data_IF_934258764103
#
_entry.id   IF_934258764103
#
_cell.length_a   1.000
_cell.length_b   1.000
_cell.length_c   1.000
_cell.angle_alpha   90.00
_cell.angle_beta   90.00
_cell.angle_gamma   90.00
#
_symmetry.space_group_name_H-M   'P 1'
#
loop_
_entity.id
_entity.type
_entity.pdbx_description
1 polymer ?
#
# COMPACT_ATOMS: atom_id res chain seq x y z
N UNK A 1 7.52 -20.55 -6.10
CA UNK A 1 8.46 -19.55 -7.00
C UNK A 1 7.83 -18.65 -8.05
N UNK A 2 7.92 -17.74 -8.45
CA UNK A 2 7.22 -16.26 -9.29
C UNK A 2 7.79 -16.52 -10.67
N UNK A 3 7.01 -16.93 -11.35
CA UNK A 3 7.30 -16.90 -12.68
C UNK A 3 6.87 -15.66 -13.43
N UNK A 4 5.82 -14.86 -13.72
CA UNK A 4 5.52 -14.31 -14.08
C UNK A 4 4.73 -12.78 -12.95
N UNK A 5 5.61 -11.97 -12.93
CA UNK A 5 4.81 -10.41 -12.64
C UNK A 5 4.12 -9.84 -13.84
N UNK A 6 2.31 -8.94 -13.43
CA UNK A 6 2.45 -8.25 -14.51
C UNK A 6 0.96 -7.32 -13.98
N UNK A 7 1.06 -6.51 -14.88
CA UNK A 7 -0.16 -5.14 -14.52
C UNK A 7 -0.62 -4.86 -16.03
N UNK A 8 -2.36 -5.02 -15.84
CA UNK A 8 -3.15 -5.41 -16.99
C UNK A 8 -4.09 -4.15 -16.71
N UNK A 9 -5.06 -3.41 -17.82
CA UNK A 9 -5.73 -2.22 -17.71
C UNK A 9 -7.25 -3.34 -17.20
N UNK A 10 -8.31 -2.52 -17.37
CA UNK A 10 -9.56 -3.16 -17.31
C UNK A 10 -10.07 -3.50 -18.03
N UNK A 11 -9.54 -3.59 -19.48
CA UNK A 11 -9.47 -4.05 -20.97
C UNK A 11 -8.88 -5.64 -21.26
N UNK A 12 -8.35 -6.03 -20.58
CA UNK A 12 -7.05 -7.15 -20.10
C UNK A 12 -6.11 -6.98 -21.31
N UNK A 13 -5.83 -5.67 -21.63
CA UNK A 13 -4.49 -5.60 -22.29
C UNK A 13 -3.22 -5.39 -21.06
N UNK A 14 -2.43 -6.17 -21.29
CA UNK A 14 -0.87 -5.94 -20.95
C UNK A 14 -0.33 -4.52 -21.01
N UNK A 15 -0.21 -3.38 -19.59
CA UNK A 15 0.60 -2.65 -19.19
C UNK A 15 1.74 -3.08 -19.58
N UNK A 16 2.25 -3.87 -18.19
CA UNK A 16 3.49 -4.03 -17.99
C UNK A 16 3.59 -5.51 -18.13
N UNK A 17 4.69 -6.32 -18.41
CA UNK A 17 4.89 -7.86 -17.81
C UNK A 17 6.63 -7.63 -17.72
N UNK A 18 7.03 -8.71 -16.29
CA UNK A 18 8.17 -9.21 -16.23
C UNK A 18 8.17 -10.51 -15.94
N UNK A 19 9.17 -11.57 -16.84
CA UNK A 19 8.82 -12.98 -16.58
C UNK A 19 10.49 -12.87 -15.66
N UNK A 20 10.80 -13.35 -14.65
CA UNK A 20 11.68 -13.62 -13.89
C UNK A 20 12.37 -15.09 -14.08
N UNK A 21 11.97 -15.66 -14.92
CA UNK A 21 12.23 -17.63 -15.12
C UNK A 21 12.32 -17.69 -16.04
N UNK A 22 13.51 -18.57 -17.11
CA UNK A 22 12.66 -18.97 -18.64
C UNK A 22 12.85 -20.45 -18.49
N UNK A 23 12.98 -20.98 -17.41
CA UNK A 23 13.45 -22.73 -17.31
C UNK A 23 11.79 -23.23 -17.21
N UNK A 24 11.42 -23.76 -18.64
CA UNK A 24 10.37 -24.73 -18.44
C UNK A 24 9.32 -24.17 -19.11
N UNK A 25 8.51 -25.12 -19.70
CA UNK A 25 7.29 -24.73 -20.57
C UNK A 25 6.00 -24.54 -19.98
N UNK A 26 6.56 -23.04 -19.59
CA UNK A 26 6.06 -22.04 -18.56
C UNK A 26 4.90 -21.93 -19.88
N UNK A 27 3.56 -21.38 -19.74
CA UNK A 27 1.94 -20.99 -20.10
C UNK A 27 2.29 -19.21 -20.34
N UNK A 28 2.27 -18.86 -21.47
CA UNK A 28 2.09 -17.59 -22.09
C UNK A 28 1.78 -16.58 -20.84
N UNK A 29 1.49 -15.24 -20.53
CA UNK A 29 1.37 -14.20 -19.72
C UNK A 29 0.00 -14.31 -20.29
N UNK A 30 -0.43 -14.34 -20.59
CA UNK A 30 -1.47 -13.89 -21.94
C UNK A 30 -2.59 -14.97 -21.48
N UNK A 31 -2.23 -16.46 -21.58
CA UNK A 31 -2.83 -17.59 -21.22
C UNK A 31 -3.13 -17.20 -19.54
N UNK A 32 -2.41 -16.51 -18.76
CA UNK A 32 -2.65 -16.82 -17.49
C UNK A 32 -3.58 -15.71 -17.11
N UNK A 33 -3.55 -14.72 -18.09
CA UNK A 33 -4.57 -13.34 -18.34
C UNK A 33 -6.22 -13.51 -18.31
N UNK A 34 -6.10 -14.59 -19.17
CA UNK A 34 -7.25 -15.12 -19.44
C UNK A 34 -7.57 -16.38 -18.44
N UNK A 35 -7.19 -17.23 -17.77
CA UNK A 35 -7.59 -17.44 -16.45
C UNK A 35 -8.16 -16.90 -15.40
N UNK A 36 -7.94 -15.75 -15.47
CA UNK A 36 -8.67 -14.75 -14.37
C UNK A 36 -9.54 -14.10 -14.50
N UNK A 37 -9.81 -14.63 -15.98
CA UNK A 37 -11.07 -13.59 -16.92
C UNK A 37 -11.58 -14.38 -17.74
N UNK A 38 -12.59 -15.27 -16.96
CA UNK A 38 -13.66 -16.07 -18.00
C UNK A 38 -14.77 -15.59 -17.63
N UNK A 39 -15.69 -16.01 -19.27
CA UNK A 39 -17.07 -15.30 -19.24
C UNK A 39 -17.18 -14.03 -19.35
N UNK A 40 -16.72 -13.14 -19.34
CA UNK A 40 -16.46 -11.56 -18.49
C UNK A 40 -16.40 -11.19 -17.06
N UNK A 41 -16.21 -12.44 -16.56
CA UNK A 41 -16.00 -11.77 -14.69
C UNK A 41 -14.69 -12.32 -14.19
N UNK A 42 -14.17 -11.41 -13.14
CA UNK A 42 -13.33 -11.60 -12.61
C UNK A 42 -13.51 -12.65 -11.67
N UNK A 43 -12.65 -13.68 -11.93
CA UNK A 43 -12.29 -14.39 -11.00
C UNK A 43 -11.85 -14.87 -9.73
N UNK A 44 -12.47 -15.69 -8.42
CA UNK A 44 -11.54 -14.79 -7.45
C UNK A 44 -9.79 -15.05 -7.28
N UNK A 45 -9.55 -14.62 -6.23
CA UNK A 45 -8.19 -13.77 -5.80
C UNK A 45 -7.24 -14.86 -6.20
N UNK A 46 -7.31 -16.15 -6.66
CA UNK A 46 -6.57 -17.51 -6.47
C UNK A 46 -7.33 -17.98 -7.50
N UNK A 47 -6.61 -18.24 -9.14
CA UNK A 47 -6.93 -19.23 -9.83
C UNK A 47 -5.54 -20.44 -10.02
N UNK A 48 -5.57 -22.06 -9.67
CA UNK A 48 -5.02 -22.79 -10.15
C UNK A 48 -5.47 -23.86 -11.03
N UNK A 49 -4.57 -24.03 -11.78
CA UNK A 49 -4.49 -24.94 -12.82
C UNK A 49 -2.87 -25.73 -13.13
N UNK A 50 -3.56 -26.82 -12.94
CA UNK A 50 -2.12 -28.29 -13.13
C UNK A 50 -0.76 -27.68 -12.24
N UNK A 51 -0.41 -26.89 -13.14
CA UNK A 51 0.95 -26.35 -13.10
C UNK A 51 1.40 -25.20 -12.82
N UNK A 52 0.50 -24.41 -12.51
CA UNK A 52 0.68 -22.55 -12.33
C UNK A 52 -0.60 -22.42 -11.61
N UNK A 53 -0.03 -21.43 -10.37
CA UNK A 53 -0.89 -20.63 -9.60
C UNK A 53 -0.89 -19.25 -10.17
N UNK A 54 -2.42 -18.77 -10.15
CA UNK A 54 -2.41 -16.88 -10.35
C UNK A 54 -3.32 -16.40 -9.58
N UNK A 55 -2.47 -15.44 -9.04
CA UNK A 55 -2.59 -14.51 -8.23
C UNK A 55 -3.15 -13.11 -8.80
N UNK A 56 -4.56 -12.78 -8.17
CA UNK A 56 -5.47 -11.47 -8.75
C UNK A 56 -5.53 -10.55 -7.90
N UNK A 57 -5.32 -9.62 -8.16
CA UNK A 57 -5.62 -8.14 -7.22
C UNK A 57 -6.36 -7.43 -8.17
N UNK A 58 -7.36 -6.46 -7.60
CA UNK A 58 -8.13 -4.84 -8.29
C UNK A 58 -7.73 -3.51 -7.71
N UNK A 59 -7.40 -2.73 -7.90
CA UNK A 59 -7.18 -1.65 -7.33
C UNK A 59 -6.72 -0.26 -7.87
N UNK A 60 -7.40 0.35 -8.00
CA UNK A 60 -8.27 1.59 -8.77
C UNK A 60 -8.16 1.46 -10.21
N UNK A 61 -9.32 -0.11 -10.82
CA UNK A 61 -9.69 -0.28 -12.28
C UNK A 61 -8.36 -1.13 -12.76
N UNK A 62 -6.97 -1.25 -12.25
CA UNK A 62 -5.75 -1.80 -12.82
C UNK A 62 -5.52 -3.56 -11.82
N UNK A 63 -5.49 -4.27 -12.82
CA UNK A 63 -5.56 -5.37 -12.54
C UNK A 63 -3.64 -5.88 -12.21
N UNK A 64 -3.60 -6.19 -11.08
CA UNK A 64 -2.05 -7.18 -10.39
C UNK A 64 -2.09 -8.43 -10.55
N UNK A 65 -0.93 -9.37 -11.78
CA UNK A 65 -1.17 -10.30 -11.61
C UNK A 65 -0.11 -11.30 -10.90
N UNK A 66 0.48 -11.85 -10.14
CA UNK A 66 1.54 -12.50 -10.15
C UNK A 66 0.80 -14.46 -10.36
N UNK A 67 1.90 -14.83 -11.06
CA UNK A 67 2.03 -16.36 -11.72
C UNK A 67 3.05 -16.80 -10.93
N UNK A 68 2.63 -18.04 -10.19
CA UNK A 68 3.88 -18.97 -9.38
C UNK A 68 3.50 -20.39 -10.05
N UNK A 69 4.78 -21.22 -10.29
CA UNK A 69 4.72 -22.33 -9.92
C UNK A 69 4.45 -23.13 -8.98
N UNK A 70 2.53 -23.77 -9.28
CA UNK A 70 2.68 -25.09 -8.54
C UNK A 70 3.13 -26.23 -8.45
N UNK A 71 4.36 -26.48 -7.31
CA UNK A 71 5.24 -27.45 -6.71
C UNK A 71 5.36 -27.15 -5.52
N UNK A 72 6.17 -28.50 -4.93
CA UNK A 72 6.52 -28.55 -3.96
C UNK A 72 7.28 -27.34 -2.75
N UNK A 73 8.62 -26.45 -3.79
CA UNK A 73 9.13 -25.63 -3.28
C UNK A 73 8.79 -24.03 -2.82
N UNK A 74 7.47 -24.22 -3.12
CA UNK A 74 6.64 -22.89 -3.47
C UNK A 74 6.31 -22.10 -1.49
N UNK A 75 7.21 -21.54 -1.45
CA UNK A 75 7.96 -20.96 -0.71
C UNK A 75 6.96 -19.54 0.08
N UNK A 76 6.09 -18.99 -1.12
CA UNK A 76 5.16 -18.47 -0.57
C UNK A 76 3.94 -19.01 -0.16
N UNK A 77 2.71 -18.97 0.76
CA UNK A 77 1.37 -19.20 0.85
C UNK A 77 0.31 -18.30 -0.13
N UNK A 78 -0.35 -18.71 -0.27
CA UNK A 78 -1.35 -17.86 -0.38
C UNK A 78 -1.79 -16.28 -0.33
N UNK A 79 -1.66 -16.54 0.95
CA UNK A 79 -1.72 -15.02 1.26
C UNK A 79 -0.50 -14.18 1.60
N UNK A 80 0.81 -14.64 1.78
CA UNK A 80 2.05 -13.83 1.15
C UNK A 80 1.67 -13.43 -0.31
N UNK A 81 1.83 -14.43 -1.52
CA UNK A 81 1.06 -13.97 -2.75
C UNK A 81 0.62 -12.82 -2.73
N UNK A 82 -0.70 -12.82 -1.92
CA UNK A 82 -1.67 -11.68 -2.38
C UNK A 82 -1.45 -10.13 -1.61
N UNK A 83 -0.62 -10.92 0.00
CA UNK A 83 -0.11 -9.57 0.52
C UNK A 83 1.38 -8.75 -0.19
N UNK A 84 2.00 -9.59 -1.16
CA UNK A 84 3.15 -9.40 -1.96
C UNK A 84 2.40 -8.38 -3.13
N UNK A 85 1.59 -8.85 -3.62
CA UNK A 85 0.38 -7.72 -4.96
C UNK A 85 0.04 -6.76 -4.11
N UNK A 86 -0.44 -6.67 -2.82
CA UNK A 86 -0.75 -5.81 -2.15
C UNK A 86 0.45 -4.48 -2.04
N UNK A 87 1.45 -5.05 -0.77
CA UNK A 87 2.51 -3.89 -1.02
C UNK A 87 3.38 -3.46 -2.38
N UNK A 88 3.30 -4.67 -3.40
CA UNK A 88 3.88 -4.35 -4.49
C UNK A 88 3.01 -2.77 -5.48
N UNK A 89 1.45 -2.82 -4.84
CA UNK A 89 0.78 -1.73 -5.47
C UNK A 89 0.77 -0.44 -4.93
N UNK A 90 1.16 -0.39 -3.75
CA UNK A 90 1.45 0.75 -2.44
C UNK A 90 2.75 1.25 -2.60
N UNK A 91 3.85 0.33 -3.21
CA UNK A 91 5.45 0.63 -3.67
C UNK A 91 5.13 1.57 -4.85
N UNK A 92 4.47 0.85 -5.81
CA UNK A 92 4.18 1.26 -7.13
C UNK A 92 3.50 3.23 -6.89
N UNK A 93 2.69 3.07 -6.39
CA UNK A 93 1.94 4.51 -5.81
C UNK A 93 2.78 5.21 -5.65
N UNK A 94 3.42 4.87 -4.39
CA UNK A 94 5.10 5.59 -3.37
C UNK A 94 5.29 6.07 -4.37
N UNK A 95 5.90 5.20 -5.65
CA UNK A 95 6.93 5.83 -6.20
C UNK A 95 6.29 6.67 -7.44
N UNK A 96 5.00 6.54 -7.91
CA UNK A 96 4.95 6.94 -9.09
C UNK A 96 3.76 8.32 -9.18
N UNK A 97 3.05 8.32 -7.19
CA UNK A 97 1.94 9.22 -6.58
C UNK A 97 1.12 8.67 -7.37
N UNK A 98 0.17 8.50 -8.24
CA UNK A 98 -0.90 8.20 -8.84
C UNK A 98 -0.68 6.36 -9.44
N UNK A 99 -1.81 5.60 -9.72
CA UNK A 99 -1.94 4.36 -10.23
C UNK A 99 -2.88 4.22 -11.38
N UNK A 100 -3.24 5.66 -12.04
CA UNK A 100 -3.66 5.22 -13.30
C UNK A 100 -3.09 4.58 -14.89
N UNK A 101 -3.68 4.55 -15.60
CA UNK A 101 -3.52 4.12 -16.90
C UNK A 101 -2.32 4.54 -17.70
N UNK A 102 -2.66 6.33 -17.32
CA UNK A 102 -1.68 7.03 -17.81
C UNK A 102 -0.26 7.32 -17.40
N UNK A 103 -0.15 6.77 -16.08
CA UNK A 103 0.83 7.47 -15.14
C UNK A 103 1.80 5.98 -15.04
N UNK A 104 1.05 5.25 -15.16
CA UNK A 104 1.91 3.25 -15.41
C UNK A 104 2.63 3.24 -16.83
N UNK A 105 1.83 3.90 -17.96
CA UNK A 105 2.79 4.17 -19.17
C UNK A 105 3.87 4.80 -19.11
N UNK A 106 3.52 5.83 -18.56
CA UNK A 106 4.60 7.16 -18.81
C UNK A 106 5.60 6.58 -17.58
N UNK A 107 5.57 5.57 -16.87
CA UNK A 107 6.35 5.44 -15.49
C UNK A 107 6.80 4.16 -15.89
N UNK A 108 6.84 3.46 -16.98
CA UNK A 108 6.95 2.54 -17.10
C UNK A 108 8.63 1.27 -17.00
N UNK A 109 9.75 2.43 -17.31
CA UNK A 109 10.98 2.30 -16.70
C UNK A 109 10.56 1.86 -15.33
N UNK A 110 10.76 3.07 -14.92
CA UNK A 110 10.48 3.10 -12.94
C UNK A 110 9.97 1.85 -12.50
N UNK A 111 8.97 1.50 -13.17
CA UNK A 111 7.97 0.30 -12.55
C UNK A 111 8.85 -0.91 -12.75
N UNK A 112 9.70 -1.01 -14.01
CA UNK A 112 10.51 -2.06 -14.42
C UNK A 112 11.60 -2.29 -13.16
N UNK A 113 11.87 -1.08 -13.11
CA UNK A 113 13.63 -1.01 -11.89
C UNK A 113 12.61 -1.40 -10.55
N UNK A 114 11.65 -0.83 -10.00
CA UNK A 114 11.03 -1.51 -8.84
C UNK A 114 10.77 -2.87 -9.01
N UNK A 115 9.96 -3.60 -10.11
CA UNK A 115 10.46 -4.97 -10.13
C UNK A 115 11.47 -5.61 -10.26
N UNK A 116 12.37 -4.98 -10.92
CA UNK A 116 13.72 -5.83 -10.62
C UNK A 116 14.30 -6.15 -9.80
N UNK A 117 14.13 -5.04 -8.65
CA UNK A 117 14.94 -4.82 -7.65
C UNK A 117 13.87 -5.40 -6.15
N UNK A 118 12.61 -5.86 -6.90
CA UNK A 118 12.27 -6.58 -5.83
C UNK A 118 11.66 -7.63 -5.88
N UNK A 119 12.16 -8.68 -6.78
CA UNK A 119 12.31 -10.06 -7.03
C UNK A 119 13.00 -10.13 -7.60
N UNK A 120 13.59 -11.38 -7.07
CA UNK A 120 15.05 -11.84 -7.78
C UNK A 120 15.33 -13.51 -8.30
N UNK A 121 15.01 -13.66 -9.23
CA UNK A 121 15.14 -15.25 -9.73
C UNK A 121 14.00 -15.96 -9.40
N UNK A 122 12.17 -15.16 -8.66
CA UNK A 122 11.56 -15.40 -8.80
C UNK A 122 11.27 -15.76 -7.01
N UNK A 123 11.94 -14.85 -6.59
CA UNK A 123 11.43 -14.87 -5.30
C UNK A 123 11.87 -13.09 -4.97
N UNK A 124 10.89 -12.90 -3.99
CA UNK A 124 10.70 -11.58 -3.04
C UNK A 124 11.99 -11.19 -2.45
N UNK A 125 12.47 -10.56 -2.67
CA UNK A 125 14.07 -10.18 -1.91
C UNK A 125 13.65 -8.80 -1.15
N UNK A 126 12.65 -8.01 -1.53
CA UNK A 126 12.43 -6.98 -0.69
C UNK A 126 11.41 -5.94 -1.27
N UNK A 127 10.60 -5.20 -0.43
CA UNK A 127 9.57 -4.61 -0.57
C UNK A 127 9.52 -3.14 0.15
N UNK A 128 10.28 -3.04 0.89
CA UNK A 128 11.10 -1.65 1.99
C UNK A 128 11.16 -0.81 0.43
N UNK A 129 10.44 0.56 0.79
CA UNK A 129 10.68 1.80 0.02
C UNK A 129 12.17 2.36 0.42
N UNK A 130 12.18 2.39 2.04
CA UNK A 130 13.32 2.94 2.42
C UNK A 130 14.67 2.48 1.84
N UNK A 131 14.95 0.78 1.74
CA UNK A 131 16.12 0.36 1.03
C UNK A 131 15.95 0.20 -0.71
N UNK A 132 14.87 0.35 -0.96
CA UNK A 132 14.61 0.22 -2.78
C UNK A 132 14.80 1.67 -3.08
N UNK A 133 14.96 2.74 -2.39
CA UNK A 133 15.23 4.13 -2.82
C UNK A 133 16.43 4.27 -4.04
N UNK A 134 17.68 3.72 -2.65
CA UNK A 134 18.97 4.04 -3.47
C UNK A 134 19.18 3.12 -4.99
N UNK A 135 18.74 1.84 -4.94
CA UNK A 135 18.69 0.95 -6.31
C UNK A 135 18.28 1.65 -7.39
N UNK A 136 17.00 2.46 -7.24
CA UNK A 136 16.01 3.10 -8.39
C UNK A 136 16.75 4.04 -8.78
N UNK A 137 16.85 4.29 -10.07
CA UNK A 137 18.05 5.56 -10.68
C UNK A 137 16.50 6.21 -11.72
N UNK A 138 15.64 5.25 -12.07
CA UNK A 138 14.82 6.58 -13.12
C UNK A 138 14.02 7.13 -11.59
N UNK A 139 13.47 8.50 -12.42
CA UNK A 139 12.87 9.67 -11.81
C UNK A 139 11.17 9.06 -12.00
N UNK A 140 10.78 9.67 -10.93
CA UNK A 140 9.16 9.69 -11.54
C UNK A 140 8.51 10.85 -12.08
N UNK A 141 8.19 10.35 -12.98
CA UNK A 141 7.25 11.49 -14.55
C UNK A 141 6.12 12.06 -13.86
N UNK A 142 6.13 12.85 -13.26
CA UNK A 142 4.80 13.73 -12.76
C UNK A 142 3.79 13.93 -13.42
N UNK A 143 2.72 13.32 -13.20
CA UNK A 143 1.53 13.70 -14.13
C UNK A 143 0.98 15.09 -13.24
N UNK A 144 0.71 16.03 -14.29
CA UNK A 144 0.15 17.21 -13.94
C UNK A 144 -1.33 16.91 -13.38
N UNK A 145 -1.62 16.60 -12.12
CA UNK A 145 -2.72 16.56 -11.52
C UNK A 145 -4.04 17.41 -12.37
N UNK A 146 -4.61 17.10 -12.66
CA UNK A 146 -5.30 18.12 -13.40
C UNK A 146 -6.10 18.83 -12.23
N UNK A 147 -5.37 20.47 -12.30
CA UNK A 147 -5.58 21.36 -11.52
C UNK A 147 -7.51 21.52 -11.87
N UNK A 148 -8.17 21.04 -10.63
CA UNK A 148 -9.38 21.23 -11.21
C UNK A 148 -9.30 22.87 -9.93
N UNK A 149 -9.17 23.30 -11.53
CA UNK A 149 -9.66 25.09 -10.88
C UNK A 149 -10.90 25.28 -11.12
N UNK A 150 -11.00 24.96 -9.12
CA UNK A 150 -12.44 25.38 -8.36
C UNK A 150 -12.87 26.90 -9.82
N UNK A 151 -14.00 26.32 -10.49
CA UNK A 151 -14.51 27.94 -11.18
C UNK A 151 -15.24 28.12 -10.12
N UNK A 152 -14.72 28.97 -9.05
CA UNK A 152 -15.49 29.58 -8.59
C UNK A 152 -15.95 31.33 -8.96
N UNK A 153 -16.62 31.23 -9.77
CA UNK A 153 -17.75 32.07 -10.54
C UNK A 153 -17.80 33.42 -9.19
N UNK A 154 -16.90 34.06 -8.60
CA UNK A 154 -17.17 35.12 -8.16
C UNK A 154 -16.16 36.29 -8.67
N UNK A 155 -17.06 37.46 -9.00
CA UNK A 155 -16.67 38.51 -9.25
C UNK A 155 -15.64 39.58 -7.80
N UNK A 156 -14.38 38.92 -7.81
CA UNK A 156 -14.12 39.86 -6.60
C UNK A 156 -12.33 39.22 -6.52
N UNK A 157 -12.05 40.19 -6.92
CA UNK A 157 -10.27 40.00 -6.76
C UNK A 157 -10.14 40.76 -5.36
N UNK A 158 -9.73 39.85 -4.74
CA UNK A 158 -8.79 40.34 -2.90
C UNK A 158 -7.58 39.35 -3.28
N UNK A 159 -6.50 39.41 -3.31
CA UNK A 159 -5.05 38.79 -2.96
C UNK A 159 -5.23 37.58 -1.97
N UNK A 160 -5.47 36.58 -2.09
CA UNK A 160 -5.85 35.58 -1.78
C UNK A 160 -5.64 34.67 -1.55
N UNK A 161 -4.21 34.30 -1.89
CA UNK A 161 -2.97 32.76 -2.04
C UNK A 161 -4.26 31.76 -2.42
N UNK A 162 -3.66 31.00 -4.13
CA UNK A 162 -4.35 30.11 -4.76
C UNK A 162 -4.27 29.04 -3.55
N UNK A 163 -5.81 28.98 -2.75
CA UNK A 163 -5.87 27.92 -2.49
C UNK A 163 -5.40 26.47 -2.93
N UNK A 164 -4.58 26.21 -3.21
CA UNK A 164 -3.89 24.83 -3.97
C UNK A 164 -4.73 23.37 -3.33
N UNK A 165 -5.96 22.52 -4.20
CA UNK A 165 -6.03 21.40 -3.31
C UNK A 165 -5.35 20.76 -2.81
N UNK A 166 -5.22 19.99 -1.67
CA UNK A 166 -4.07 19.07 -0.85
C UNK A 166 -3.82 18.26 -1.78
N UNK A 167 -3.19 17.89 -2.77
CA UNK A 167 -3.24 16.88 -3.33
C UNK A 167 -1.73 16.06 -3.15
N UNK A 168 -1.31 15.99 -1.68
CA UNK A 168 -0.13 15.64 -0.50
C UNK A 168 -0.06 14.05 -1.21
N UNK A 169 -1.57 13.80 -1.45
CA UNK A 169 -1.79 12.14 -1.54
C UNK A 169 -1.88 11.52 -2.80
N UNK A 170 -1.96 12.35 -3.67
CA UNK A 170 -1.12 12.38 -5.16
C UNK A 170 0.05 12.46 -5.28
N UNK A 171 1.03 12.67 -4.72
CA UNK A 171 2.53 12.94 -5.09
C UNK A 171 3.20 11.94 -5.02
N UNK A 172 4.19 11.12 -5.36
CA UNK A 172 5.56 10.37 -4.96
C UNK A 172 5.91 11.05 -3.69
N UNK A 173 6.06 9.66 -2.92
CA UNK A 173 6.80 9.67 -1.44
C UNK A 173 8.10 10.30 -1.39
N UNK A 174 8.90 10.49 -2.45
CA UNK A 174 10.18 10.46 -3.20
C UNK A 174 9.87 12.13 -4.05
N UNK A 175 10.62 13.35 -3.77
CA UNK A 175 10.93 14.14 -4.41
C UNK A 175 11.96 14.08 -5.11
N UNK A 176 12.31 14.60 -6.48
CA UNK A 176 13.22 14.47 -7.19
C UNK A 176 14.82 14.58 -6.39
N UNK A 177 15.73 14.48 -6.34
CA UNK A 177 16.77 14.35 -5.72
C UNK A 177 17.37 15.30 -5.71
N UNK A 178 17.41 16.40 -6.68
CA UNK A 178 17.41 17.94 -6.77
C UNK A 178 16.51 18.92 -5.52
N UNK A 179 15.09 17.96 -4.92
CA UNK A 179 14.49 19.18 -3.73
C UNK A 179 14.87 18.54 -2.52
N UNK A 180 14.68 17.56 -2.81
CA UNK A 180 15.55 17.06 -0.78
C UNK A 180 16.71 17.33 -0.47
N UNK A 181 17.45 18.01 -1.38
CA UNK A 181 18.32 18.49 -0.78
C UNK A 181 18.62 20.29 0.14
N UNK A 182 16.86 20.25 -0.37
CA UNK A 182 16.94 21.85 -0.21
C UNK A 182 16.03 22.27 1.14
N UNK A 183 14.80 21.20 1.32
CA UNK A 183 13.74 21.33 2.67
C UNK A 183 14.30 20.78 3.96
N UNK A 184 15.83 20.32 3.84
CA UNK A 184 15.79 19.22 5.30
C UNK A 184 16.41 20.10 6.34
N UNK A 185 15.69 21.58 6.65
CA UNK A 185 16.72 21.65 7.32
C UNK A 185 15.81 22.13 8.80
N UNK A 186 14.67 21.24 9.00
CA UNK A 186 13.70 21.11 10.46
C UNK A 186 13.29 19.65 10.59
N UNK A 187 13.92 19.50 11.68
CA UNK A 187 13.59 18.14 12.01
C UNK A 187 12.23 17.98 12.73
N UNK A 188 11.41 17.25 11.95
CA UNK A 188 9.96 17.65 12.48
C UNK A 188 9.28 15.90 12.46
N UNK A 189 8.64 15.46 13.20
CA UNK A 189 7.59 14.44 13.23
C UNK A 189 6.31 14.64 13.33
N UNK A 190 5.30 14.44 12.23
CA UNK A 190 3.85 14.75 11.65
C UNK A 190 3.17 13.18 12.33
N UNK A 191 2.48 13.26 13.31
CA UNK A 191 1.63 12.08 13.99
C UNK A 191 -0.12 12.39 13.84
N UNK A 192 -0.76 11.80 12.58
CA UNK A 192 -2.29 11.82 12.84
C UNK A 192 -2.57 10.81 13.34
N UNK A 193 -3.68 10.71 14.23
CA UNK A 193 -4.78 9.88 14.77
C UNK A 193 -5.77 9.63 13.63
N UNK A 194 -6.46 8.70 13.37
CA UNK A 194 -7.25 8.75 12.26
C UNK A 194 -8.51 7.68 13.24
N UNK A 195 -9.65 8.08 13.40
CA UNK A 195 -11.00 7.03 13.91
C UNK A 195 -12.02 7.13 12.69
N UNK A 196 -12.11 5.99 12.58
CA UNK A 196 -13.30 5.22 11.58
C UNK A 196 -14.52 4.70 12.64
N UNK A 197 -15.39 5.25 12.43
CA UNK A 197 -16.64 4.69 13.40
C UNK A 197 -17.39 3.82 11.95
N UNK A 198 -17.46 2.73 12.43
CA UNK A 198 -18.65 1.53 11.48
C UNK A 198 -19.64 1.86 12.04
N UNK A 199 -20.84 2.57 11.97
CA UNK A 199 -22.37 1.56 12.83
C UNK A 199 -23.42 1.37 11.57
N UNK A 200 -24.07 0.40 11.86
CA UNK A 200 -25.38 0.44 11.17
C UNK A 200 -26.61 0.38 11.95
N UNK A 201 -26.84 1.34 11.53
CA UNK A 201 -28.81 1.97 12.34
C UNK A 201 -29.72 1.44 11.84
N UNK A 202 -30.65 0.70 12.39
CA UNK A 202 -31.60 0.29 11.91
C UNK A 202 -33.02 1.25 11.71
N UNK A 203 -33.97 1.18 10.86
CA UNK A 203 -34.87 2.14 10.66
C UNK A 203 -35.59 2.79 11.78
N UNK A 204 -35.83 1.89 12.76
CA UNK A 204 -36.57 2.02 14.07
C UNK A 204 -35.70 3.36 14.74
N UNK A 205 -34.30 2.95 14.62
CA UNK A 205 -33.21 4.11 15.29
C UNK A 205 -32.16 3.47 16.10
N UNK A 206 -32.21 2.01 16.08
CA UNK A 206 -31.36 0.81 17.21
C UNK A 206 -30.28 0.68 16.15
N UNK A 207 -28.93 0.67 17.14
CA UNK A 207 -27.31 0.52 16.60
C UNK A 207 -27.43 -1.13 16.37
N UNK A 208 -27.47 -1.48 14.99
CA UNK A 208 -27.00 -2.85 15.31
C UNK A 208 -26.05 -3.68 15.20
N UNK A 209 -25.02 -3.00 14.85
CA UNK A 209 -23.31 -3.31 14.37
C UNK A 209 -22.58 -1.52 14.80
N UNK A 210 -21.84 -1.38 16.13
CA UNK A 210 -20.80 -1.18 15.95
C UNK A 210 -19.67 -0.98 16.28
N UNK A 211 -18.19 -0.36 15.35
CA UNK A 211 -17.15 -0.95 15.40
C UNK A 211 -16.35 0.39 15.07
N UNK A 212 -15.66 0.59 15.97
CA UNK A 212 -14.26 1.94 15.34
C UNK A 212 -12.92 1.66 15.71
N UNK A 213 -12.67 1.81 15.05
CA UNK A 213 -11.03 1.38 13.69
C UNK A 213 -10.31 2.81 13.74
N UNK A 214 -9.19 2.61 15.02
CA UNK A 214 -8.29 4.00 15.12
C UNK A 214 -7.15 3.07 13.99
N UNK A 215 -6.29 4.42 13.67
CA UNK A 215 -4.95 3.72 12.93
C UNK A 215 -4.08 4.92 13.45
N UNK A 216 -3.01 5.27 13.79
CA UNK A 216 -1.65 6.18 13.88
C UNK A 216 -0.91 6.57 12.85
N UNK A 217 -0.83 7.18 12.00
CA UNK A 217 -0.08 7.51 10.90
C UNK A 217 0.99 8.48 11.67
N UNK A 218 2.12 7.76 11.46
CA UNK A 218 3.47 8.76 11.66
C UNK A 218 4.57 9.17 10.18
N UNK A 219 4.57 10.13 10.32
CA UNK A 219 5.67 10.75 8.95
C UNK A 219 6.57 11.41 9.72
N UNK A 220 7.84 10.96 9.49
CA UNK A 220 9.21 11.52 10.48
C UNK A 220 10.10 12.20 9.10
N UNK A 221 10.22 13.48 9.47
CA UNK A 221 11.37 14.30 8.48
C UNK A 221 12.56 14.18 9.22
N UNK A 222 12.37 13.16 10.07
CA UNK A 222 14.58 13.65 10.37
C UNK A 222 15.34 13.09 9.69
N UNK A 223 16.85 13.70 10.19
CA UNK A 223 17.45 13.59 8.91
C UNK A 223 18.63 11.77 9.94
N UNK A 224 18.35 11.77 10.66
CA UNK A 224 19.25 10.55 11.26
C UNK A 224 18.14 9.63 11.78
N UNK A 225 18.34 8.41 11.63
CA UNK A 225 17.64 7.04 12.27
C UNK A 225 17.64 7.82 14.05
N UNK A 226 16.03 8.01 14.27
CA UNK A 226 16.10 8.31 15.81
C UNK A 226 15.37 7.31 16.70
N UNK A 227 15.40 6.92 17.39
CA UNK A 227 14.09 6.03 18.16
C UNK A 227 13.14 6.84 18.74
N UNK A 228 11.78 6.46 18.38
CA UNK A 228 10.68 7.03 19.01
C UNK A 228 9.84 6.27 19.75
N UNK A 229 9.44 7.10 20.68
CA UNK A 229 8.52 6.40 21.77
C UNK A 229 7.49 6.99 21.54
N UNK A 230 6.18 6.15 21.43
CA UNK A 230 4.48 6.70 21.74
C UNK A 230 3.76 6.69 22.79
N UNK A 231 3.81 7.55 23.34
CA UNK A 231 2.87 7.43 24.91
C UNK A 231 1.72 7.54 24.41
N UNK A 232 0.98 6.86 24.84
CA UNK A 232 -0.88 6.92 24.64
C UNK A 232 -1.14 7.13 26.13
N UNK A 233 -2.70 7.16 26.33
CA UNK A 233 -3.22 7.68 27.69
C UNK A 233 -3.20 6.09 28.36
N UNK A 234 -2.49 6.66 29.96
CA UNK A 234 -2.95 5.65 30.92
C UNK A 234 -3.96 4.85 30.83
N UNK A 235 -5.21 5.29 30.40
CA UNK A 235 -6.71 4.77 30.24
C UNK A 235 -7.15 3.80 29.03
N UNK A 236 -6.23 3.24 28.33
CA UNK A 236 -5.92 2.78 27.15
C UNK A 236 -5.81 1.38 27.70
N UNK A 237 -6.21 0.37 27.74
CA UNK A 237 -6.53 -1.13 28.16
C UNK A 237 -6.45 -2.01 26.78
N UNK A 238 -5.35 -2.69 27.15
CA UNK A 238 -5.26 -3.81 26.25
C UNK A 238 -5.97 -4.35 26.57
N UNK A 239 -6.95 -5.62 25.39
CA UNK A 239 -7.78 -6.53 26.04
C UNK A 239 -7.38 -7.94 26.76
N UNK A 240 -6.18 -7.90 26.69
CA UNK A 240 -4.84 -9.10 26.90
C UNK A 240 -4.42 -9.54 28.57
N UNK A 241 -4.92 -8.06 29.16
CA UNK A 241 -4.57 -8.43 30.23
C UNK A 241 -5.52 -9.05 31.50
N UNK A 242 -4.82 -10.28 32.15
CA UNK A 242 -5.84 -10.96 33.14
C UNK A 242 -6.60 -9.72 34.41
N UNK A 243 -6.69 -8.69 34.51
CA UNK A 243 -7.13 -7.40 35.11
C UNK A 243 -8.31 -6.98 34.67
N UNK A 244 -9.15 -8.13 34.15
CA UNK A 244 -10.41 -7.79 33.93
C UNK A 244 -11.60 -7.38 35.15
N UNK A 245 -10.72 -7.41 36.32
CA UNK A 245 -10.86 -7.69 37.89
C UNK A 245 -10.97 -5.85 38.35
N UNK A 246 -12.03 -4.96 37.94
CA UNK A 246 -12.00 -3.69 38.58
C UNK A 246 -11.71 -2.64 38.29
N UNK A 247 -11.71 -2.13 36.89
CA UNK A 247 -11.59 -0.57 36.73
C UNK A 247 -12.65 -0.15 36.44
N UNK A 248 -13.26 0.34 37.30
CA UNK A 248 -14.73 1.31 36.80
C UNK A 248 -14.36 2.99 35.98
N UNK A 249 -13.16 2.50 35.45
CA UNK A 249 -12.62 3.66 34.91
C UNK A 249 -13.24 3.86 33.40
N UNK A 250 -13.84 4.88 32.40
CA UNK A 250 -14.33 5.06 31.35
C UNK A 250 -13.11 4.65 30.19
N UNK A 251 -12.57 3.60 30.55
CA UNK A 251 -11.13 2.76 29.79
C UNK A 251 -11.86 2.49 28.23
N UNK A 252 -10.92 3.17 27.63
CA UNK A 252 -10.67 2.84 26.15
C UNK A 252 -9.75 1.63 25.88
N UNK A 253 -10.50 0.17 25.92
CA UNK A 253 -10.64 -0.84 25.93
C UNK A 253 -10.05 -1.40 24.17
N UNK A 254 -8.94 -1.40 24.27
CA UNK A 254 -8.47 -2.01 22.59
C UNK A 254 -8.48 -3.31 22.63
N UNK A 255 -9.73 -3.56 21.82
CA UNK A 255 -9.98 -5.30 21.38
C UNK A 255 -8.41 -6.35 20.71
N UNK A 256 -8.59 -5.39 19.62
CA UNK A 256 -7.25 -5.88 18.74
C UNK A 256 -6.50 -4.61 18.40
N UNK A 257 -5.24 -4.80 18.35
CA UNK A 257 -4.21 -4.16 17.67
C UNK A 257 -3.22 -4.49 16.81
N UNK A 258 -2.92 -3.70 15.63
CA UNK A 258 -1.71 -4.38 14.46
C UNK A 258 -0.40 -3.25 15.12
N UNK A 259 0.49 -4.01 14.82
CA UNK A 259 2.01 -2.98 15.43
C UNK A 259 2.69 -3.19 14.13
N UNK A 260 2.99 -1.77 13.89
CA UNK A 260 4.03 -2.15 12.36
C UNK A 260 5.23 -2.81 12.83
N UNK A 261 5.95 -3.19 12.01
CA UNK A 261 7.21 -4.44 12.22
C UNK A 261 8.39 -3.41 12.54
N UNK A 262 8.67 -2.31 13.11
CA UNK A 262 9.55 -1.30 13.36
C UNK A 262 9.49 -1.15 14.70
N UNK A 263 8.15 -1.24 15.63
CA UNK A 263 7.45 -1.35 16.80
C UNK A 263 8.37 -2.67 17.56
N UNK A 264 9.57 -2.14 18.68
CA UNK A 264 9.91 -3.39 19.61
C UNK A 264 8.55 -4.32 20.71
N UNK A 265 8.03 -5.25 20.23
CA UNK A 265 6.87 -6.23 20.20
C UNK A 265 7.37 -6.59 21.80
N UNK A 266 8.43 -7.06 22.36
CA UNK A 266 8.74 -7.22 23.32
C UNK A 266 8.89 -6.85 24.20
N UNK A 267 8.96 -4.90 24.05
CA UNK A 267 9.31 -3.60 24.82
C UNK A 267 7.79 -3.56 25.17
N UNK A 268 6.91 -3.61 23.94
CA UNK A 268 5.57 -3.17 24.41
C UNK A 268 4.68 -4.38 25.16
N UNK A 269 5.18 -5.42 25.07
CA UNK A 269 4.61 -6.57 25.79
C UNK A 269 4.81 -6.34 27.53
N UNK A 270 5.85 -5.90 27.71
CA UNK A 270 6.23 -5.50 28.96
C UNK A 270 6.24 -4.17 29.60
N UNK A 271 6.26 -3.41 28.94
CA UNK A 271 6.02 -1.97 29.56
C UNK A 271 4.89 -1.09 28.61
N UNK A 272 4.08 -1.69 27.78
CA UNK A 272 3.67 -1.20 26.92
C UNK A 272 3.36 0.29 26.17
N UNK A 273 5.09 0.09 26.19
CA UNK A 273 5.79 1.20 25.42
C UNK A 273 6.52 0.88 23.97
#
# INVERSE_FOLDING_TARGET
MIVHIGIVNAKLQVLLHRQYRHDGNVRSFNECVELVWKDGQVCGPVQKLDDVLVYHICRENIHYLLCARNGGNSVATDASAIEFLNELYMLIKNFCGATTEESLRKNALLIEEILSETVNRGHIYTTDLSSLRPCIYSEPIDMPSLKKTVLTSTLLATDTKPIVPNTTALRPVFGSRLEQSQNQHRAEIFVDVVEKIYATISKEGTITNFSLCGSVNLKSCLESKASIILGFNEDLVLSSSESESESYSTDVVLSNYILHETVKSDKFAADQT
#
